data_IF_555932585165
#
_entry.id   IF_555932585165
#
_cell.length_a   1.000
_cell.length_b   1.000
_cell.length_c   1.000
_cell.angle_alpha   90.00
_cell.angle_beta   90.00
_cell.angle_gamma   90.00
#
_symmetry.space_group_name_H-M   'P 1'
#
loop_
_entity.id
_entity.type
_entity.pdbx_description
1 polymer ?
#
# COMPACT_ATOMS: atom_id res chain seq x y z
N UNK A 1 -9.55 17.51 13.25
CA UNK A 1 -8.67 17.52 12.01
C UNK A 1 -8.20 16.08 11.73
N UNK A 2 -7.19 15.72 12.57
CA UNK A 2 -6.52 14.52 12.62
C UNK A 2 -7.86 13.21 12.44
N UNK A 3 -8.39 12.95 13.52
CA UNK A 3 -9.69 11.87 13.51
C UNK A 3 -10.64 11.75 12.25
N UNK A 4 -11.05 12.61 11.73
CA UNK A 4 -11.30 12.46 10.60
C UNK A 4 -10.60 12.09 9.13
N UNK A 5 -9.17 12.54 8.80
CA UNK A 5 -8.53 11.79 8.33
C UNK A 5 -8.17 10.37 8.09
N UNK A 6 -8.27 9.86 10.47
CA UNK A 6 -7.81 8.76 10.00
C UNK A 6 -9.08 7.82 10.13
N UNK A 7 -10.24 8.59 10.22
CA UNK A 7 -11.46 7.64 9.56
C UNK A 7 -11.66 7.38 8.46
N UNK A 8 -11.36 8.21 7.31
CA UNK A 8 -11.37 8.12 6.12
C UNK A 8 -10.48 7.29 5.31
N UNK A 9 -8.92 7.02 6.13
CA UNK A 9 -8.33 5.88 5.91
C UNK A 9 -7.97 4.55 5.79
N UNK A 10 -9.19 4.47 7.23
CA UNK A 10 -9.93 3.33 7.70
C UNK A 10 -10.90 2.25 6.18
N UNK A 11 -11.81 3.72 6.43
CA UNK A 11 -13.02 3.44 5.55
C UNK A 11 -12.36 3.10 3.89
N UNK A 12 -11.02 3.47 3.53
CA UNK A 12 -10.95 3.08 2.62
C UNK A 12 -9.99 1.98 2.73
N UNK A 13 -9.51 1.16 3.63
CA UNK A 13 -9.11 0.20 4.31
C UNK A 13 -10.18 -0.72 4.64
N UNK A 14 -11.32 -0.70 4.40
CA UNK A 14 -12.18 -1.62 4.34
C UNK A 14 -12.96 -1.83 2.80
N UNK A 15 -12.42 -1.17 2.13
CA UNK A 15 -13.56 -1.35 0.95
C UNK A 15 -12.56 -2.24 0.25
N UNK A 16 -13.66 -3.33 0.00
CA UNK A 16 -13.04 -4.56 -1.10
C UNK A 16 -12.95 -4.34 -2.45
N UNK A 17 -12.39 -3.34 -2.77
CA UNK A 17 -11.78 -3.03 -3.83
C UNK A 17 -10.27 -3.88 -4.13
N UNK A 18 -10.14 -3.92 -5.29
CA UNK A 18 -8.97 -5.18 -5.75
C UNK A 18 -8.09 -3.98 -4.96
N UNK A 19 -7.59 -3.85 -3.76
CA UNK A 19 -6.23 -2.70 -3.29
C UNK A 19 -5.38 -3.91 -3.12
N UNK A 20 -4.05 -4.10 -3.81
CA UNK A 20 -3.05 -4.97 -3.07
C UNK A 20 -2.26 -4.29 -1.63
N UNK A 21 -1.63 -4.93 -0.87
CA UNK A 21 -1.66 -4.80 0.69
C UNK A 21 -0.17 -5.31 0.97
N UNK A 22 1.10 -4.71 0.53
CA UNK A 22 2.38 -4.99 0.93
C UNK A 22 2.47 -4.84 2.17
N UNK A 23 3.30 -5.23 3.18
CA UNK A 23 3.75 -5.02 4.08
C UNK A 23 5.32 -5.84 4.43
N UNK A 24 6.20 -4.97 5.12
CA UNK A 24 7.86 -5.75 4.94
C UNK A 24 7.67 -5.46 6.52
N UNK A 25 7.84 -7.23 6.91
CA UNK A 25 8.44 -7.47 8.25
C UNK A 25 9.65 -7.90 8.47
N UNK A 26 10.28 -7.69 9.58
CA UNK A 26 11.71 -8.05 10.21
C UNK A 26 11.07 -8.27 11.68
N UNK A 27 11.90 -9.77 12.07
CA UNK A 27 12.20 -9.63 13.71
C UNK A 27 10.28 -9.81 13.87
N UNK A 28 9.64 -9.98 13.43
CA UNK A 28 8.02 -10.10 13.13
C UNK A 28 7.20 -8.94 14.02
N UNK A 29 8.17 -7.72 13.49
CA UNK A 29 7.52 -6.09 13.25
C UNK A 29 6.93 -5.90 12.02
N UNK A 30 6.25 -5.06 11.57
CA UNK A 30 5.87 -3.92 10.64
C UNK A 30 6.87 -3.02 10.49
N UNK A 31 7.76 -3.00 9.69
CA UNK A 31 9.14 -1.72 9.41
C UNK A 31 8.62 -1.13 8.48
N UNK A 32 7.62 -1.30 7.52
CA UNK A 32 7.08 -0.53 6.01
C UNK A 32 5.97 -0.92 5.49
N UNK A 33 4.98 -0.48 4.61
CA UNK A 33 3.48 -0.81 3.89
C UNK A 33 3.42 0.28 2.55
N UNK A 34 2.97 -0.72 1.76
CA UNK A 34 2.31 0.15 0.72
C UNK A 34 0.62 -0.36 0.19
N UNK A 35 0.29 0.62 -0.56
CA UNK A 35 -1.13 0.47 -0.64
C UNK A 35 -0.65 0.33 -2.47
N UNK A 36 -1.29 -0.46 -3.25
CA UNK A 36 -0.92 -0.67 -4.70
C UNK A 36 -2.97 -0.96 -4.98
N UNK A 37 -3.19 0.43 -6.41
CA UNK A 37 -4.07 0.51 -6.72
C UNK A 37 -3.88 -0.13 -8.29
N UNK A 38 -4.12 -1.17 -9.05
CA UNK A 38 -4.54 -1.90 -10.46
C UNK A 38 -5.17 -1.07 -10.90
N UNK A 39 -4.54 -0.69 -11.96
CA UNK A 39 -5.66 0.18 -13.04
C UNK A 39 -7.13 -0.70 -13.43
N UNK A 40 -7.03 -1.73 -13.58
CA UNK A 40 -8.51 -2.49 -13.50
C UNK A 40 -9.18 -2.41 -11.76
N UNK A 41 -9.00 -1.37 -10.90
CA UNK A 41 -9.67 -1.24 -9.74
C UNK A 41 -10.46 -0.25 -10.15
N UNK A 42 -11.96 -0.07 -10.27
CA UNK A 42 -12.53 0.80 -10.61
C UNK A 42 -13.18 1.83 -8.99
N UNK A 43 -12.11 1.97 -7.96
CA UNK A 43 -12.12 2.25 -6.60
C UNK A 43 -11.75 4.17 -7.02
N UNK A 44 -10.96 4.40 -7.98
CA UNK A 44 -11.02 5.77 -7.99
C UNK A 44 -11.29 6.42 -9.75
N UNK A 45 -12.71 6.81 -9.65
CA UNK A 45 -13.20 7.21 -11.23
C UNK A 45 -12.17 8.28 -11.48
N UNK A 46 -10.62 8.64 -10.48
CA UNK A 46 -9.68 9.59 -11.14
C UNK A 46 -8.65 8.36 -11.15
N UNK A 47 -7.65 8.29 -11.97
CA UNK A 47 -6.60 8.31 -12.59
C UNK A 47 -5.82 6.66 -12.34
N UNK A 48 -6.14 5.87 -13.20
CA UNK A 48 -4.51 5.16 -13.64
C UNK A 48 -5.30 5.76 -14.95
N UNK A 49 -4.51 6.55 -15.53
CA UNK A 49 -3.99 7.18 -17.16
C UNK A 49 -3.90 6.14 -17.93
N UNK A 50 -3.04 4.82 -17.58
CA UNK A 50 -2.25 4.04 -18.44
C UNK A 50 -2.38 2.57 -17.86
N UNK A 51 -2.97 1.85 -19.18
CA UNK A 51 -3.27 0.27 -18.58
C UNK A 51 -1.88 -0.28 -18.14
N UNK A 52 -2.28 -1.50 -16.95
CA UNK A 52 -1.05 -1.75 -16.57
C UNK A 52 0.30 -1.45 -16.33
N UNK A 53 0.27 0.28 -15.14
CA UNK A 53 0.80 0.63 -14.49
C UNK A 53 -0.28 0.29 -13.18
N UNK A 54 0.56 0.46 -11.54
CA UNK A 54 -0.42 0.69 -10.38
C UNK A 54 -0.51 1.77 -10.33
N UNK A 55 -0.97 2.62 -9.32
CA UNK A 55 -0.35 3.47 -8.36
C UNK A 55 -0.40 3.59 -7.12
N UNK A 56 0.63 3.65 -6.24
CA UNK A 56 1.72 3.60 -5.21
C UNK A 56 1.06 4.51 -3.88
N UNK A 57 0.23 4.37 -3.12
CA UNK A 57 -0.24 5.36 -2.10
C UNK A 57 0.13 4.45 -0.71
N UNK A 58 0.14 5.54 0.06
CA UNK A 58 0.41 5.51 1.51
C UNK A 58 1.92 4.49 1.50
N UNK A 59 2.81 5.12 0.64
CA UNK A 59 3.82 3.75 0.38
C UNK A 59 5.04 4.81 2.07
N UNK A 60 5.15 4.27 2.89
CA UNK A 60 5.61 4.22 4.37
C UNK A 60 6.74 3.33 4.76
N UNK A 61 8.29 3.98 5.26
CA UNK A 61 9.07 2.80 5.44
C UNK A 61 9.77 3.60 6.99
N UNK A 62 9.43 2.99 7.94
CA UNK A 62 10.32 3.51 9.44
C UNK A 62 11.65 4.16 9.27
N UNK A 63 11.98 5.21 10.07
CA UNK A 63 13.43 5.78 9.81
C UNK A 63 14.65 4.87 9.80
N UNK A 64 14.16 4.35 10.90
CA UNK A 64 15.35 3.39 11.08
C UNK A 64 15.99 2.05 10.48
N UNK A 65 14.48 2.04 9.34
CA UNK A 65 15.16 0.57 8.04
C UNK A 65 15.42 1.32 6.96
N UNK A 66 15.33 3.07 6.72
CA UNK A 66 15.83 3.34 6.11
C UNK A 66 17.45 3.45 5.26
N UNK A 67 17.14 3.20 3.74
CA UNK A 67 18.56 2.83 3.18
C UNK A 67 19.02 1.27 3.30
N UNK A 68 18.00 0.06 3.45
CA UNK A 68 18.41 -0.88 3.56
C UNK A 68 17.92 -1.23 2.55
N UNK A 69 16.81 -0.88 1.46
CA UNK A 69 16.37 -1.22 -0.01
C UNK A 69 14.82 -1.53 0.45
N UNK A 70 14.00 -1.34 2.05
CA UNK A 70 12.70 -1.84 2.09
C UNK A 70 11.43 -1.16 1.40
N UNK A 71 12.00 0.38 0.57
CA UNK A 71 11.05 0.71 -0.26
C UNK A 71 10.94 -0.36 -1.42
N UNK A 72 11.91 -0.24 -1.64
CA UNK A 72 11.88 -0.63 -2.96
C UNK A 72 11.46 -2.28 -3.47
N UNK A 73 11.96 -3.07 -2.41
CA UNK A 73 11.05 -4.04 -1.81
C UNK A 73 9.41 -4.48 -1.99
N UNK A 74 8.90 -3.23 -1.19
CA UNK A 74 7.47 -3.01 -1.05
C UNK A 74 6.83 -2.81 -2.36
N UNK A 75 7.42 -2.23 -3.58
CA UNK A 75 7.08 -1.39 -4.89
C UNK A 75 7.08 -3.28 -5.72
N UNK A 76 7.99 -4.18 -5.31
CA UNK A 76 8.16 -5.36 -6.45
C UNK A 76 7.16 -6.25 -6.53
N UNK A 77 6.46 -6.30 -4.81
CA UNK A 77 5.72 -7.09 -5.20
C UNK A 77 5.73 -8.85 -4.27
N UNK A 78 7.57 -8.84 -4.01
CA UNK A 78 8.29 -10.29 -3.72
C UNK A 78 8.38 -10.72 -2.20
N UNK A 79 7.00 -10.19 -1.64
CA UNK A 79 6.37 -11.10 -0.52
C UNK A 79 5.48 -11.87 -0.39
N UNK A 80 5.09 -12.90 0.54
CA UNK A 80 3.98 -13.26 0.76
C UNK A 80 2.86 -12.44 0.97
N UNK A 81 1.78 -12.64 -0.46
CA UNK A 81 -0.01 -11.58 -0.07
C UNK A 81 -0.52 -12.52 0.51
N UNK A 82 -0.26 -12.05 2.00
CA UNK A 82 -1.26 -12.63 2.73
C UNK A 82 -2.75 -11.73 2.26
N UNK A 83 -3.60 -12.55 1.95
CA UNK A 83 -4.85 -12.60 0.89
C UNK A 83 -5.47 -12.77 2.46
N UNK A 84 -6.41 -11.64 3.21
CA UNK A 84 -7.49 -11.95 4.13
C UNK A 84 -8.76 -12.18 3.75
#
# INVERSE_FOLDING_TARGET
MREEYNRRLLTTLATKESVERNVAESGGNIVGSVLLYHSTSSASERVVRYPGWAELRLLAVLPSTRGHGVGALLETGMYTTRSN
#
